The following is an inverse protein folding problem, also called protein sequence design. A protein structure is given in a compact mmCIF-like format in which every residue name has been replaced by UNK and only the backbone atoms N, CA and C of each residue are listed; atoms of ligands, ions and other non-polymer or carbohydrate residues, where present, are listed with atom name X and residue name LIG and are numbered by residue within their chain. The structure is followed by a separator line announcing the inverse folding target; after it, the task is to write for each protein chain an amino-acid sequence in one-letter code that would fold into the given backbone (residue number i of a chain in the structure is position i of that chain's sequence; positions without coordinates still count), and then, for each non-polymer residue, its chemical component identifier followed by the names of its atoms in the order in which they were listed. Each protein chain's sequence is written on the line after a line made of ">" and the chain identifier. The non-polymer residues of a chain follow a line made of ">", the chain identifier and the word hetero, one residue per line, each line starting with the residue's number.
data_IF_057429313436
#
_entry.id   IF_057429313436
#
_cell.length_a   1.000
_cell.length_b   1.000
_cell.length_c   1.000
_cell.angle_alpha   90.00
_cell.angle_beta   90.00
_cell.angle_gamma   90.00
#
_symmetry.space_group_name_H-M   'P 1'
#
loop_
_entity.id
_entity.type
_entity.pdbx_description
1 polymer ?
#
# COMPACT_ATOMS: atom_id res chain seq x y z
N UNK A 1 -30.24 9.91 4.38
CA UNK A 1 -28.90 9.52 5.38
C UNK A 1 -27.99 10.58 5.54
N UNK A 2 -28.65 11.58 5.93
CA UNK A 2 -27.71 12.71 6.09
C UNK A 2 -27.65 13.02 7.79
N UNK A 3 -27.93 12.29 8.63
CA UNK A 3 -27.64 12.06 10.20
C UNK A 3 -26.43 11.98 10.11
N UNK A 4 -25.33 11.36 9.32
CA UNK A 4 -23.84 10.84 9.22
C UNK A 4 -23.25 12.34 9.23
N UNK A 5 -24.08 13.70 8.94
CA UNK A 5 -23.21 14.81 8.87
C UNK A 5 -22.77 15.68 9.63
N UNK A 6 -23.31 15.36 11.35
CA UNK A 6 -22.80 15.77 12.17
C UNK A 6 -21.54 15.07 12.88
N UNK A 7 -21.41 14.15 12.14
CA UNK A 7 -19.78 13.10 11.91
C UNK A 7 -19.19 13.68 11.11
N UNK A 8 -19.32 14.55 9.82
CA UNK A 8 -18.36 15.13 8.82
C UNK A 8 -17.15 15.61 9.40
N UNK A 9 -16.76 15.58 10.55
CA UNK A 9 -15.46 16.13 11.54
C UNK A 9 -14.73 15.24 11.81
N UNK A 10 -15.00 13.84 12.31
CA UNK A 10 -14.92 12.78 12.25
C UNK A 10 -13.96 12.12 11.13
N UNK A 11 -15.09 11.81 9.91
CA UNK A 11 -14.97 11.18 8.64
C UNK A 11 -13.66 12.15 8.15
N UNK A 12 -13.17 13.15 8.24
CA UNK A 12 -12.31 14.39 7.64
C UNK A 12 -11.31 13.86 8.45
N UNK A 13 -11.04 13.44 9.75
CA UNK A 13 -10.21 13.39 10.46
C UNK A 13 -9.54 12.21 10.50
N UNK A 14 -10.37 10.91 10.11
CA UNK A 14 -10.12 9.59 9.77
C UNK A 14 -9.21 9.84 8.39
N UNK A 15 -9.87 10.51 7.38
CA UNK A 15 -9.43 10.66 6.17
C UNK A 15 -7.69 11.30 6.30
N UNK A 16 -7.85 12.00 7.16
CA UNK A 16 -6.54 13.22 7.41
C UNK A 16 -5.28 11.61 7.90
N UNK A 17 -6.13 11.15 9.17
CA UNK A 17 -5.03 10.07 10.32
C UNK A 17 -4.79 9.35 9.07
N UNK A 18 -5.86 8.31 7.94
CA UNK A 18 -5.39 7.10 6.92
C UNK A 18 -4.47 7.71 6.14
N UNK A 19 -4.88 8.83 5.62
CA UNK A 19 -3.66 9.59 4.62
C UNK A 19 -2.14 9.72 5.00
N UNK A 20 -2.00 10.31 6.08
CA UNK A 20 -0.47 10.10 6.94
C UNK A 20 -0.16 8.39 7.10
N UNK A 21 -0.51 7.82 7.22
CA UNK A 21 -0.81 6.25 7.74
C UNK A 21 0.26 6.04 6.22
N UNK A 22 -0.71 6.18 5.49
CA UNK A 22 -0.13 5.40 3.85
C UNK A 22 0.87 6.05 3.45
N UNK A 23 1.20 7.19 3.64
CA UNK A 23 2.51 7.90 3.27
C UNK A 23 3.42 7.16 4.06
N UNK A 24 3.35 6.72 4.90
CA UNK A 24 4.41 6.25 5.59
C UNK A 24 4.58 4.92 5.57
N UNK A 25 3.51 4.49 5.40
CA UNK A 25 3.33 2.98 4.65
C UNK A 25 4.29 3.01 3.26
N UNK A 26 3.88 3.52 2.40
CA UNK A 26 4.47 3.78 1.22
C UNK A 26 5.89 4.22 0.94
N UNK A 27 5.95 4.79 1.89
CA UNK A 27 7.87 4.91 2.28
C UNK A 27 8.41 3.75 2.85
N UNK A 28 7.80 3.27 3.93
CA UNK A 28 8.98 2.17 4.20
C UNK A 28 8.64 0.73 2.87
N UNK A 29 7.59 0.86 2.41
CA UNK A 29 7.58 -0.32 1.39
C UNK A 29 8.33 0.25 0.56
N UNK A 30 8.81 1.54 -0.37
CA UNK A 30 9.58 1.97 -1.26
C UNK A 30 11.06 1.23 -0.80
N UNK A 31 10.75 1.75 0.39
CA UNK A 31 12.58 1.46 0.89
C UNK A 31 12.91 0.24 1.58
N UNK A 32 11.73 -1.05 1.56
CA UNK A 32 12.06 -2.65 1.48
C UNK A 32 12.10 -2.50 -0.02
N UNK A 33 11.97 -2.33 -1.09
CA UNK A 33 12.11 -2.59 -2.44
C UNK A 33 13.08 -2.18 -2.90
N UNK A 34 14.17 -0.88 -2.64
CA UNK A 34 15.25 -0.50 -2.97
C UNK A 34 16.46 -1.67 -2.20
N UNK A 35 15.92 -2.16 -2.01
CA UNK A 35 16.69 -3.66 -1.39
C UNK A 35 17.13 -4.52 -2.07
N UNK A 36 18.13 -5.01 -2.55
CA UNK A 36 18.62 -6.23 -3.64
C UNK A 36 18.09 -7.40 -2.98
N UNK A 37 17.38 -8.55 -3.47
CA UNK A 37 16.94 -9.60 -2.41
C UNK A 37 18.58 -10.06 -2.66
N UNK A 38 18.49 -11.03 -1.15
CA UNK A 38 19.73 -11.87 -1.20
C UNK A 38 19.93 -12.91 -1.90
N UNK A 39 21.40 -13.22 -2.58
CA UNK A 39 21.07 -14.26 -3.46
C UNK A 39 21.08 -15.46 -3.24
N UNK A 40 20.03 -16.12 -4.12
CA UNK A 40 19.58 -17.06 -3.72
C UNK A 40 20.54 -18.41 -3.45
N UNK A 41 19.97 -18.86 -2.63
CA UNK A 41 20.82 -20.38 -1.67
C UNK A 41 21.11 -21.30 -2.48
N UNK A 42 20.74 -21.83 -3.47
CA UNK A 42 20.42 -22.97 -4.63
C UNK A 42 22.01 -22.78 -5.25
N UNK A 43 23.22 -23.46 -4.96
CA UNK A 43 24.32 -23.39 -5.67
C UNK A 43 24.19 -23.53 -6.89
N UNK A 44 23.60 -24.24 -7.72
CA UNK A 44 23.17 -25.14 -8.92
C UNK A 44 23.33 -23.40 -9.95
N UNK A 45 22.74 -22.24 -9.81
CA UNK A 45 22.95 -20.77 -10.15
C UNK A 45 24.75 -20.20 -9.87
N UNK A 46 25.55 -20.95 -9.20
CA UNK A 46 26.84 -20.74 -9.61
C UNK A 46 27.95 -21.14 -10.30
N UNK A 47 27.26 -21.92 -10.74
CA UNK A 47 28.50 -22.83 -11.89
C UNK A 47 28.12 -22.89 -13.54
N UNK A 48 27.05 -21.82 -14.35
CA UNK A 48 27.02 -22.40 -15.26
C UNK A 48 26.46 -20.28 -15.56
N UNK A 49 27.12 -19.56 -15.88
CA UNK A 49 26.91 -18.10 -16.81
C UNK A 49 25.22 -18.06 -17.54
N UNK A 50 24.63 -18.92 -17.06
CA UNK A 50 23.26 -18.46 -18.05
C UNK A 50 22.02 -18.42 -17.65
N UNK A 51 22.00 -17.46 -16.52
CA UNK A 51 20.89 -16.80 -16.10
C UNK A 51 20.44 -16.31 -17.43
N UNK A 52 18.96 -16.90 -17.87
CA UNK A 52 18.44 -16.65 -18.88
C UNK A 52 17.61 -14.70 -18.32
N UNK A 53 17.92 -13.91 -19.31
CA UNK A 53 17.41 -12.40 -19.31
C UNK A 53 16.14 -12.15 -18.70
N UNK A 54 15.30 -13.11 -18.83
CA UNK A 54 13.91 -13.85 -18.37
C UNK A 54 13.73 -13.33 -16.54
N UNK A 55 14.93 -14.00 -16.22
CA UNK A 55 14.85 -14.17 -14.94
C UNK A 55 15.18 -13.06 -14.17
N UNK A 56 16.02 -11.62 -15.15
CA UNK A 56 16.53 -10.69 -14.50
C UNK A 56 15.11 -9.82 -14.80
N UNK A 57 14.44 -9.35 -15.62
CA UNK A 57 13.73 -8.44 -16.30
C UNK A 57 12.04 -8.56 -15.85
N UNK A 58 11.46 -9.78 -14.96
CA UNK A 58 10.87 -9.75 -13.71
C UNK A 58 11.30 -8.87 -12.68
N UNK A 59 10.19 -7.95 -12.53
CA UNK A 59 9.99 -7.30 -11.10
C UNK A 59 9.20 -8.34 -10.21
N UNK A 60 10.25 -9.33 -10.17
CA UNK A 60 9.64 -10.08 -9.28
C UNK A 60 10.10 -9.24 -7.48
N UNK A 61 9.20 -8.49 -7.61
CA UNK A 61 9.35 -7.41 -6.68
C UNK A 61 9.39 -8.30 -5.20
N UNK A 62 10.55 -8.57 -4.30
CA UNK A 62 10.56 -9.39 -3.63
C UNK A 62 10.00 -9.73 -2.22
N UNK A 63 8.79 -9.41 -2.34
CA UNK A 63 8.13 -9.11 -0.35
C UNK A 63 8.89 -10.20 -0.09
N UNK A 64 10.15 -9.80 0.96
CA UNK A 64 9.68 -10.71 1.81
C UNK A 64 8.73 -10.81 2.57
N UNK A 65 8.41 -11.80 3.82
CA UNK A 65 7.54 -11.96 4.64
C UNK A 65 6.65 -10.67 5.48
N UNK A 66 7.52 -9.84 5.50
CA UNK A 66 7.78 -8.72 5.62
C UNK A 66 7.15 -7.63 5.07
N UNK A 67 7.33 -7.46 3.89
CA UNK A 67 6.95 -6.85 2.36
C UNK A 67 5.95 -7.07 2.38
N UNK A 68 5.32 -8.41 2.52
CA UNK A 68 3.48 -8.99 2.40
C UNK A 68 3.11 -8.43 3.19
N UNK A 69 3.00 -8.36 4.39
CA UNK A 69 2.68 -7.96 5.67
C UNK A 69 2.61 -6.31 5.78
N UNK A 70 3.50 -5.98 4.99
CA UNK A 70 3.31 -4.05 4.88
C UNK A 70 2.48 -3.98 3.84
N UNK A 71 2.26 -4.63 2.51
CA UNK A 71 1.46 -4.43 1.30
C UNK A 71 -0.04 -4.14 1.99
N UNK A 72 -0.11 -5.66 3.01
CA UNK A 72 -1.64 -5.90 3.11
C UNK A 72 -2.18 -4.82 3.80
N UNK A 73 -1.34 -4.39 4.85
CA UNK A 73 -1.79 -3.36 5.58
C UNK A 73 -1.99 -1.87 4.90
N UNK A 74 -1.05 -1.80 4.01
CA UNK A 74 -1.23 -0.89 3.18
C UNK A 74 -2.49 -0.62 2.33
N UNK A 75 -3.08 -1.76 1.67
CA UNK A 75 -3.99 -2.12 0.95
C UNK A 75 -5.51 -1.66 1.79
N UNK A 76 -5.44 -1.99 3.21
CA UNK A 76 -6.37 -2.49 3.94
C UNK A 76 -6.62 -0.27 4.56
N UNK A 77 -5.50 0.00 4.54
CA UNK A 77 -5.23 1.84 5.13
C UNK A 77 -5.97 2.40 3.68
N UNK A 78 -5.56 2.05 2.77
CA UNK A 78 -6.14 2.80 1.61
C UNK A 78 -7.57 2.35 1.44
N UNK A 79 -8.20 1.12 1.48
CA UNK A 79 -9.51 1.12 1.54
C UNK A 79 -10.24 2.08 2.20
N UNK A 80 -9.84 1.94 3.66
CA UNK A 80 -10.49 2.89 4.39
C UNK A 80 -10.40 4.36 4.19
N UNK A 81 -9.12 4.80 3.72
CA UNK A 81 -8.89 6.21 3.20
C UNK A 81 -10.01 6.40 1.82
N UNK A 82 -10.46 5.58 1.20
CA UNK A 82 -11.19 5.48 -0.05
C UNK A 82 -12.26 5.74 0.26
N UNK A 83 -12.91 4.95 1.03
CA UNK A 83 -14.35 4.69 1.77
C UNK A 83 -14.46 5.69 2.25
N UNK A 84 -13.75 6.58 3.53
CA UNK A 84 -13.90 7.82 3.93
C UNK A 84 -14.59 8.64 3.26
N UNK A 85 -13.14 8.70 1.93
CA UNK A 85 -13.63 10.03 1.32
C UNK A 85 -14.69 10.23 0.43
N UNK A 86 -15.22 8.57 -0.35
CA UNK A 86 -16.49 8.89 -0.99
C UNK A 86 -17.65 9.17 -0.15
N UNK A 87 -17.82 8.81 1.33
CA UNK A 87 -18.56 9.27 2.22
C UNK A 87 -18.96 10.96 2.61
N UNK A 88 -17.18 11.27 2.62
CA UNK A 88 -17.33 12.75 2.72
C UNK A 88 -17.68 13.15 1.15
N UNK A 89 -17.49 12.85 0.26
CA UNK A 89 -18.03 13.07 -0.94
C UNK A 89 -19.56 13.07 -0.81
N UNK A 90 -19.97 12.11 -1.08
CA UNK A 90 -21.30 11.96 -0.81
C UNK A 90 -22.21 12.97 0.33
N UNK A 91 -22.00 13.11 1.42
CA UNK A 91 -22.52 13.84 2.27
C UNK A 91 -22.15 15.68 1.80
N UNK A 92 -21.32 15.97 0.85
CA UNK A 92 -20.94 17.29 0.38
C UNK A 92 -21.91 17.27 -0.69
N UNK A 93 -22.50 16.59 -1.42
CA UNK A 93 -22.86 16.58 -3.11
C UNK A 93 -24.34 16.28 -2.88
N UNK A 94 -25.14 15.44 -1.90
CA UNK A 94 -26.52 14.47 -1.29
C UNK A 94 -27.07 15.89 -0.23
N UNK A 95 -26.06 15.92 0.71
CA UNK A 95 -26.80 16.69 1.57
C UNK A 95 -26.07 17.87 2.30
N UNK A 96 -25.87 18.40 1.29
CA UNK A 96 -25.87 20.22 0.70
C UNK A 96 -26.85 20.68 1.98
N UNK A 97 -26.47 21.89 2.74
CA UNK A 97 -27.79 22.46 3.79
C UNK A 97 -28.14 23.09 3.12
#
# INVERSE_FOLDING_TARGET
>A
MCSLWEHSTVFVWVFLASAAAMAIISRILNDHLLIPPDPSKHIWFRKKNFIKPSFLMKPDLHFDELGCRLAWRFTIVTAVTGASFLIIMYLLLACKP
#
